data_IF_579280467137
#
_entry.id   IF_579280467137
#
_cell.length_a   1.000
_cell.length_b   1.000
_cell.length_c   1.000
_cell.angle_alpha   90.00
_cell.angle_beta   90.00
_cell.angle_gamma   90.00
#
_symmetry.space_group_name_H-M   'P 1'
#
loop_
_entity.id
_entity.type
_entity.pdbx_description
1 polymer ?
#
# COMPACT_ATOMS: atom_id res chain seq x y z
N UNK A 1 53.49 35.24 -5.26
CA UNK A 1 53.29 34.12 -6.16
C UNK A 1 53.05 32.63 -5.11
N UNK A 2 51.77 32.49 -4.73
CA UNK A 2 50.62 32.35 -5.59
C UNK A 2 50.02 32.09 -4.38
N UNK A 3 49.02 32.52 -4.43
CA UNK A 3 48.22 32.59 -3.15
C UNK A 3 46.44 32.16 -3.91
N UNK A 4 45.96 30.94 -4.69
CA UNK A 4 44.89 30.40 -4.98
C UNK A 4 44.76 29.44 -4.50
N UNK A 5 43.41 28.71 -4.37
CA UNK A 5 42.36 29.21 -4.15
C UNK A 5 41.14 28.32 -3.28
N UNK A 6 41.30 28.11 -1.63
CA UNK A 6 40.86 27.68 -0.74
C UNK A 6 39.79 27.90 -1.01
N UNK A 7 39.17 29.11 -0.86
CA UNK A 7 37.90 29.20 -1.35
C UNK A 7 37.03 29.30 -2.62
N UNK A 8 37.59 28.87 -3.84
CA UNK A 8 37.05 28.08 -4.74
C UNK A 8 37.05 26.72 -4.52
N UNK A 9 37.83 26.36 -3.97
CA UNK A 9 37.90 24.83 -3.89
C UNK A 9 36.17 23.74 -3.32
N UNK A 10 36.19 25.03 -2.08
CA UNK A 10 35.45 25.44 -0.95
C UNK A 10 33.73 25.68 -2.01
N UNK A 11 33.63 26.26 -2.57
CA UNK A 11 32.45 26.81 -3.44
C UNK A 11 32.43 25.89 -4.57
N UNK A 12 32.97 25.05 -5.21
CA UNK A 12 32.98 24.25 -6.52
C UNK A 12 32.12 22.74 -4.92
N UNK A 13 32.50 21.72 -4.17
CA UNK A 13 32.21 21.30 -3.33
C UNK A 13 30.60 21.79 -3.02
N UNK A 14 30.35 22.80 -2.61
CA UNK A 14 29.07 23.09 -2.14
C UNK A 14 28.21 23.34 -3.68
N UNK A 15 28.68 23.75 -4.59
CA UNK A 15 27.78 23.72 -5.95
C UNK A 15 27.67 22.48 -6.32
N UNK A 16 28.40 21.35 -6.53
CA UNK A 16 28.13 19.89 -6.51
C UNK A 16 27.46 19.04 -5.49
N UNK A 17 27.36 19.52 -4.49
CA UNK A 17 26.18 19.45 -3.88
C UNK A 17 25.12 19.61 -3.69
N UNK A 18 24.68 20.95 -4.07
CA UNK A 18 23.72 21.43 -4.14
C UNK A 18 22.88 21.13 -5.34
N UNK A 19 24.03 20.22 -6.64
CA UNK A 19 23.06 19.99 -8.01
C UNK A 19 23.05 18.63 -7.80
N UNK A 20 23.42 17.71 -6.87
CA UNK A 20 23.03 16.96 -6.82
C UNK A 20 21.89 16.24 -5.88
N UNK A 21 21.45 17.49 -5.07
CA UNK A 21 20.35 17.94 -3.80
C UNK A 21 19.25 17.92 -5.26
N UNK A 22 19.09 18.56 -6.27
CA UNK A 22 18.24 18.89 -7.26
C UNK A 22 17.90 17.76 -8.39
N UNK A 23 18.91 16.92 -8.51
CA UNK A 23 18.92 16.17 -9.05
C UNK A 23 17.66 14.65 -8.56
N UNK A 24 17.48 14.74 -7.34
CA UNK A 24 16.52 14.33 -6.71
C UNK A 24 14.80 14.36 -6.64
N UNK A 25 14.50 15.10 -7.15
CA UNK A 25 13.00 15.57 -7.51
C UNK A 25 12.45 14.57 -8.58
N UNK A 26 11.65 13.44 -7.69
CA UNK A 26 11.07 12.62 -9.12
C UNK A 26 9.89 13.84 -9.63
N UNK A 27 9.85 13.39 -11.10
CA UNK A 27 8.56 14.54 -11.67
C UNK A 27 7.67 13.24 -11.25
N UNK A 28 6.15 13.69 -10.72
CA UNK A 28 5.26 13.16 -10.57
C UNK A 28 4.18 13.66 -12.13
N UNK A 29 4.21 13.06 -13.25
CA UNK A 29 3.39 12.95 -13.75
C UNK A 29 2.38 13.54 -13.56
N UNK A 30 1.75 14.77 -13.98
CA UNK A 30 0.25 15.22 -13.70
C UNK A 30 -0.83 14.08 -14.71
N UNK A 31 -1.45 13.89 -14.18
CA UNK A 31 -2.53 12.53 -14.23
C UNK A 31 -2.69 12.06 -16.38
N UNK A 32 -2.65 11.03 -16.47
CA UNK A 32 -2.53 10.71 -17.88
C UNK A 32 -3.89 11.74 -18.79
N UNK A 33 -3.46 12.14 -19.71
CA UNK A 33 -3.98 13.29 -20.62
C UNK A 33 -6.11 13.35 -20.39
N UNK A 34 -6.48 13.78 -20.01
CA UNK A 34 -7.84 14.19 -20.11
C UNK A 34 -8.56 13.44 -21.21
N UNK A 35 -9.27 12.21 -20.70
CA UNK A 35 -9.92 11.53 -21.17
C UNK A 35 -11.11 12.26 -22.68
N UNK A 36 -10.79 11.89 -23.47
CA UNK A 36 -11.51 12.40 -24.48
C UNK A 36 -13.19 12.32 -24.04
N UNK A 37 -13.80 13.44 -23.75
CA UNK A 37 -14.73 13.59 -23.37
C UNK A 37 -15.79 12.95 -24.81
N UNK A 38 -16.02 11.71 -24.42
CA UNK A 38 -17.15 11.05 -25.98
C UNK A 38 -18.22 12.60 -26.09
N UNK A 39 -18.37 13.10 -27.24
CA UNK A 39 -19.88 13.92 -27.23
C UNK A 39 -20.50 13.28 -27.39
N UNK A 40 -21.72 13.82 -26.66
CA UNK A 40 -23.11 13.01 -26.15
C UNK A 40 -23.99 13.12 -27.74
N UNK A 41 -23.72 13.67 -28.73
CA UNK A 41 -24.56 13.61 -29.73
C UNK A 41 -23.91 12.12 -30.90
N UNK A 42 -22.30 12.07 -30.33
CA UNK A 42 -22.48 10.89 -30.57
C UNK A 42 -22.67 9.16 -30.20
N UNK A 43 -23.42 9.53 -28.77
CA UNK A 43 -23.56 8.42 -27.83
C UNK A 43 -24.94 8.09 -28.28
N UNK A 44 -25.51 7.08 -29.53
CA UNK A 44 -26.59 7.10 -30.12
C UNK A 44 -28.03 6.75 -28.95
N UNK A 45 -27.46 6.43 -27.61
CA UNK A 45 -28.65 6.55 -26.69
C UNK A 45 -29.74 7.54 -26.64
N UNK A 46 -28.64 8.96 -26.80
CA UNK A 46 -29.44 10.26 -27.14
C UNK A 46 -30.51 10.29 -27.53
N UNK A 47 -30.64 9.45 -28.43
CA UNK A 47 -31.65 10.18 -29.85
C UNK A 47 -32.78 9.06 -29.91
N UNK A 48 -32.64 8.24 -29.10
CA UNK A 48 -33.95 7.39 -28.86
C UNK A 48 -34.49 7.32 -27.49
N UNK A 49 -33.96 7.55 -26.40
CA UNK A 49 -34.35 7.60 -25.31
C UNK A 49 -34.38 8.93 -24.67
N UNK A 50 -35.86 9.72 -24.62
CA UNK A 50 -36.16 10.85 -24.78
C UNK A 50 -36.52 10.42 -23.32
N UNK A 51 -35.52 10.80 -21.94
CA UNK A 51 -35.86 10.86 -20.66
C UNK A 51 -36.91 12.34 -20.41
N UNK A 52 -38.00 11.68 -19.70
CA UNK A 52 -38.84 12.63 -18.96
C UNK A 52 -38.46 13.71 -18.30
N UNK A 53 -37.64 13.75 -18.10
CA UNK A 53 -36.30 14.59 -17.14
C UNK A 53 -35.03 14.70 -17.57
N UNK A 54 -34.59 16.07 -17.77
CA UNK A 54 -33.28 15.87 -18.35
C UNK A 54 -32.32 15.84 -17.15
N UNK A 55 -31.84 15.72 -16.42
CA UNK A 55 -31.91 15.98 -14.70
C UNK A 55 -31.28 14.57 -14.55
N UNK A 56 -30.00 13.92 -13.82
CA UNK A 56 -29.23 13.07 -14.05
C UNK A 56 -30.14 12.11 -13.00
N UNK A 57 -30.32 10.92 -12.84
CA UNK A 57 -31.68 9.92 -11.98
C UNK A 57 -31.01 10.06 -10.07
N UNK A 58 -31.90 10.55 -9.64
CA UNK A 58 -31.43 11.11 -7.66
C UNK A 58 -31.08 9.30 -7.52
N UNK A 59 -30.20 9.70 -6.13
CA UNK A 59 -29.35 8.35 -5.69
C UNK A 59 -30.50 6.95 -5.47
N UNK A 60 -31.52 7.85 -5.50
CA UNK A 60 -32.92 6.40 -4.74
C UNK A 60 -33.67 6.72 -6.07
N UNK A 61 -33.36 6.57 -7.28
CA UNK A 61 -33.94 6.84 -8.29
C UNK A 61 -35.10 5.75 -8.47
N UNK A 62 -35.10 4.52 -8.13
CA UNK A 62 -36.34 3.74 -7.98
C UNK A 62 -37.65 4.16 -7.08
N UNK A 63 -37.37 4.86 -6.11
CA UNK A 63 -38.63 5.40 -5.53
C UNK A 63 -39.68 6.03 -6.61
N UNK A 64 -39.26 6.81 -7.45
CA UNK A 64 -39.92 7.37 -8.75
C UNK A 64 -40.98 6.28 -9.71
N UNK A 65 -40.93 5.37 -9.04
CA UNK A 65 -42.03 4.30 -9.18
C UNK A 65 -43.15 3.78 -8.34
N UNK A 66 -43.01 4.66 -7.56
CA UNK A 66 -44.48 4.54 -6.30
C UNK A 66 -44.55 3.58 -6.00
N UNK A 67 -43.26 2.17 -5.47
CA UNK A 67 -44.09 0.50 -5.44
C UNK A 67 -43.53 0.68 -3.81
N UNK A 68 -44.15 0.51 -2.80
CA UNK A 68 -43.29 0.18 -1.27
C UNK A 68 -42.58 -1.13 -1.32
N UNK A 69 -43.03 -1.82 -2.20
CA UNK A 69 -42.02 -3.65 -1.57
C UNK A 69 -40.65 -3.16 -2.61
N UNK A 70 -41.14 -2.56 -3.80
CA UNK A 70 -39.73 -2.52 -4.65
C UNK A 70 -38.57 -1.71 -3.63
N UNK A 71 -39.13 -0.25 -2.99
CA UNK A 71 -38.51 0.67 -1.97
C UNK A 71 -37.79 -0.53 -1.04
N UNK A 72 -38.78 -1.39 -0.08
CA UNK A 72 -38.68 -2.62 0.70
C UNK A 72 -36.89 -3.64 0.77
N UNK A 73 -37.73 -4.01 -0.81
CA UNK A 73 -36.37 -5.15 -1.45
C UNK A 73 -35.12 -4.11 -1.58
N UNK A 74 -35.27 -3.30 -1.87
CA UNK A 74 -33.57 -2.38 -2.53
C UNK A 74 -33.19 -1.74 -0.98
N UNK A 75 -33.90 -1.16 0.13
CA UNK A 75 -33.31 -1.21 1.17
C UNK A 75 -32.65 -2.64 2.48
N UNK A 76 -33.23 -3.53 2.17
CA UNK A 76 -33.17 -4.35 2.54
C UNK A 76 -31.92 -5.17 1.87
N UNK A 77 -31.89 -5.45 0.24
CA UNK A 77 -30.55 -5.52 -0.26
C UNK A 77 -29.19 -4.59 -0.15
N UNK A 78 -29.38 -3.55 -0.26
CA UNK A 78 -28.20 -2.34 0.05
C UNK A 78 -27.71 -2.22 1.88
N UNK A 79 -28.48 -3.11 2.72
CA UNK A 79 -27.97 -2.72 4.23
C UNK A 79 -27.64 -4.20 4.56
N UNK A 80 -27.82 -5.43 3.72
CA UNK A 80 -27.43 -7.27 3.96
C UNK A 80 -26.62 -7.40 2.62
N UNK A 81 -26.60 -6.80 2.02
CA UNK A 81 -25.74 -7.60 0.22
C UNK A 81 -23.89 -7.69 0.96
N UNK A 82 -23.77 -8.86 1.46
CA UNK A 82 -22.77 -9.16 1.26
C UNK A 82 -21.12 -8.96 -0.31
N UNK A 83 -21.95 -8.92 -1.20
CA UNK A 83 -20.72 -8.10 -2.16
C UNK A 83 -20.68 -6.86 -1.87
N UNK A 84 -21.76 -5.79 -1.38
CA UNK A 84 -21.63 -4.23 -1.26
C UNK A 84 -20.57 -4.36 0.14
N UNK A 85 -20.57 -5.40 1.58
CA UNK A 85 -19.47 -5.54 2.37
C UNK A 85 -18.56 -5.57 1.76
N UNK A 86 -18.36 -6.32 0.40
CA UNK A 86 -16.58 -6.53 0.11
C UNK A 86 -16.37 -5.59 -0.38
N UNK A 87 -17.37 -4.91 -1.13
CA UNK A 87 -16.87 -3.75 -2.15
C UNK A 87 -15.76 -2.38 -0.93
N UNK A 88 -16.76 -2.65 -0.03
CA UNK A 88 -16.54 -1.60 1.04
C UNK A 88 -15.07 -2.41 1.73
N UNK A 89 -14.72 -3.40 1.93
CA UNK A 89 -13.78 -3.86 2.57
C UNK A 89 -11.81 -3.57 1.53
N UNK A 90 -12.79 -3.63 0.36
CA UNK A 90 -11.97 -3.28 -0.93
C UNK A 90 -11.23 -1.97 -1.02
N UNK A 91 -11.96 -0.88 -0.79
CA UNK A 91 -12.31 0.63 -0.29
C UNK A 91 -11.08 0.85 0.44
N UNK A 92 -11.27 0.02 1.86
CA UNK A 92 -10.68 0.34 3.16
C UNK A 92 -9.13 -0.55 2.56
N UNK A 93 -9.04 -1.48 2.31
CA UNK A 93 -7.71 -2.19 1.51
C UNK A 93 -7.10 -0.76 1.35
N UNK A 94 -7.49 -0.69 -0.14
CA UNK A 94 -6.85 0.48 -0.79
C UNK A 94 -6.60 1.98 -0.26
N UNK A 95 -7.29 2.26 0.72
CA UNK A 95 -6.93 2.94 1.60
C UNK A 95 -5.90 3.39 2.29
N UNK A 96 -5.83 2.12 3.22
CA UNK A 96 -4.78 1.58 3.98
C UNK A 96 -3.69 1.10 3.05
N UNK A 97 -3.62 0.64 2.34
CA UNK A 97 -2.30 0.93 0.90
C UNK A 97 -1.90 2.23 0.75
N UNK A 98 -2.55 3.30 0.45
CA UNK A 98 -2.04 4.68 0.20
C UNK A 98 -1.82 4.95 1.35
N UNK A 99 -1.78 4.49 2.83
CA UNK A 99 -1.57 4.94 4.23
C UNK A 99 -0.18 4.66 4.66
N UNK A 100 0.17 3.15 4.06
CA UNK A 100 1.42 2.52 4.12
C UNK A 100 2.19 3.44 3.30
N UNK A 101 2.51 3.71 2.34
CA UNK A 101 2.61 3.95 0.70
C UNK A 101 3.29 5.68 1.58
N UNK A 102 2.41 6.28 2.41
CA UNK A 102 2.66 7.65 2.52
C UNK A 102 3.55 7.75 3.78
N UNK A 103 3.33 6.23 4.87
CA UNK A 103 4.28 5.79 5.88
C UNK A 103 5.58 5.87 5.85
N UNK A 104 5.73 5.35 4.45
CA UNK A 104 7.17 4.46 4.07
C UNK A 104 7.97 5.74 3.31
N UNK A 105 7.20 7.17 3.06
CA UNK A 105 7.85 8.41 2.72
C UNK A 105 8.39 9.19 4.08
N UNK A 106 8.29 8.78 5.46
CA UNK A 106 8.57 9.33 6.56
C UNK A 106 9.43 8.64 7.01
N UNK A 107 10.32 8.88 8.50
CA UNK A 107 11.42 8.52 9.22
C UNK A 107 10.60 7.45 9.20
N UNK A 108 11.53 6.24 9.54
CA UNK A 108 10.86 4.41 9.69
C UNK A 108 12.17 4.52 10.94
N UNK A 109 11.15 3.59 12.01
CA UNK A 109 11.88 2.72 13.09
C UNK A 109 11.54 1.64 12.96
N UNK A 110 12.61 0.93 13.42
CA UNK A 110 11.41 -0.89 13.60
C UNK A 110 12.67 -0.86 14.90
N UNK A 111 11.86 -2.28 15.42
CA UNK A 111 12.64 -2.63 16.98
C UNK A 111 12.12 -4.31 16.70
N UNK A 112 13.33 -5.39 16.98
CA UNK A 112 12.81 -6.49 17.04
C UNK A 112 13.48 -7.64 18.03
N UNK A 113 12.74 -8.38 18.75
CA UNK A 113 13.10 -9.09 19.82
C UNK A 113 12.28 -10.72 19.64
N UNK A 114 13.60 -11.66 19.34
CA UNK A 114 13.02 -13.02 19.51
C UNK A 114 13.77 -13.52 20.53
N UNK A 115 13.24 -14.99 20.41
CA UNK A 115 13.43 -16.20 21.01
C UNK A 115 12.93 -17.01 20.49
N UNK A 116 14.56 -18.13 20.20
CA UNK A 116 14.46 -19.34 19.49
C UNK A 116 15.28 -20.20 20.69
N UNK A 117 14.35 -21.29 20.64
CA UNK A 117 14.98 -22.34 21.81
C UNK A 117 14.26 -23.54 20.85
N UNK A 118 16.11 -24.02 20.82
CA UNK A 118 16.35 -25.41 20.00
C UNK A 118 17.01 -26.66 21.00
N UNK A 119 17.03 -27.52 20.35
CA UNK A 119 17.32 -28.78 20.98
C UNK A 119 17.96 -29.59 19.92
N UNK A 120 18.94 -30.26 20.19
CA UNK A 120 19.60 -31.07 19.18
C UNK A 120 19.54 -32.53 19.93
N UNK A 121 19.20 -33.31 19.42
CA UNK A 121 18.89 -34.72 18.86
C UNK A 121 18.88 -35.43 18.00
N UNK A 122 19.20 -36.68 18.18
CA UNK A 122 19.28 -37.95 17.26
C UNK A 122 18.28 -38.35 16.47
N UNK A 123 17.00 -37.84 16.77
CA UNK A 123 15.45 -38.12 16.59
C UNK A 123 14.94 -36.31 15.63
N UNK A 124 16.00 -35.25 15.47
CA UNK A 124 16.06 -34.01 14.69
C UNK A 124 15.95 -34.04 13.34
N UNK A 125 15.54 -32.89 12.77
CA UNK A 125 15.91 -32.93 11.11
C UNK A 125 17.65 -32.62 11.07
N UNK A 126 18.60 -32.10 12.73
CA UNK A 126 19.81 -32.44 12.52
C UNK A 126 20.81 -33.45 12.47
N UNK A 127 19.92 -34.31 12.78
CA UNK A 127 20.05 -35.27 12.59
C UNK A 127 22.12 -35.58 11.89
N UNK A 128 22.44 -35.38 11.06
CA UNK A 128 23.65 -35.69 9.81
C UNK A 128 24.54 -34.88 10.90
N UNK A 129 24.23 -34.07 11.76
CA UNK A 129 25.21 -33.19 12.50
C UNK A 129 25.44 -33.26 14.25
N UNK A 130 24.43 -34.74 14.09
CA UNK A 130 24.58 -35.02 15.84
C UNK A 130 25.25 -36.14 16.47
N UNK A 131 26.30 -36.15 15.33
CA UNK A 131 27.82 -37.56 15.80
C UNK A 131 28.48 -36.54 16.93
N UNK A 132 28.56 -35.52 17.68
CA UNK A 132 28.92 -35.06 18.53
C UNK A 132 28.27 -35.01 19.67
N UNK A 133 27.21 -35.56 19.71
CA UNK A 133 26.64 -35.28 20.92
C UNK A 133 26.69 -36.09 22.03
N UNK A 134 26.63 -35.60 23.62
CA UNK A 134 26.76 -37.30 24.51
C UNK A 134 25.94 -38.81 24.52
N UNK A 135 26.55 -39.74 24.74
CA UNK A 135 26.15 -40.88 24.62
C UNK A 135 24.71 -41.04 24.97
N UNK A 136 24.18 -40.08 26.00
CA UNK A 136 22.49 -40.26 25.89
C UNK A 136 21.94 -39.30 24.71
N UNK A 137 22.33 -39.69 23.78
CA UNK A 137 21.84 -38.81 22.43
C UNK A 137 20.97 -37.43 22.67
N UNK A 138 20.92 -37.26 23.68
CA UNK A 138 19.91 -35.83 24.03
C UNK A 138 21.13 -34.81 24.29
N UNK A 139 21.14 -33.92 23.25
CA UNK A 139 22.19 -32.42 23.07
C UNK A 139 20.85 -31.63 24.09
N UNK A 140 22.52 -30.79 24.37
CA UNK A 140 21.67 -29.99 25.47
C UNK A 140 20.55 -28.56 24.98
N UNK A 141 20.26 -27.81 25.76
CA UNK A 141 19.05 -26.60 24.83
C UNK A 141 19.49 -25.25 24.29
N UNK A 142 20.07 -25.22 23.61
CA UNK A 142 20.40 -23.89 22.57
C UNK A 142 19.20 -22.62 22.90
N UNK A 143 18.87 -21.74 23.52
CA UNK A 143 18.80 -20.71 23.19
C UNK A 143 19.30 -19.65 22.28
N UNK A 144 18.88 -19.29 21.85
CA UNK A 144 19.39 -17.59 20.95
C UNK A 144 18.12 -16.76 21.36
N UNK A 145 18.38 -15.47 21.94
CA UNK A 145 17.80 -14.46 21.63
C UNK A 145 18.22 -13.28 20.75
N UNK A 146 17.58 -12.84 20.43
CA UNK A 146 18.30 -12.00 19.33
C UNK A 146 17.37 -10.40 19.38
N UNK A 147 18.05 -9.49 19.33
CA UNK A 147 17.19 -8.26 19.65
C UNK A 147 18.15 -7.35 18.98
N UNK A 148 17.06 -6.46 18.15
CA UNK A 148 17.74 -5.86 17.04
C UNK A 148 16.93 -4.32 16.71
N UNK A 149 17.53 -3.17 16.35
CA UNK A 149 16.95 -1.88 16.18
C UNK A 149 17.60 -1.64 14.46
N UNK A 150 16.18 -0.69 13.82
CA UNK A 150 16.68 -0.31 12.35
C UNK A 150 16.10 0.76 12.16
N UNK A 151 16.81 1.60 11.19
CA UNK A 151 15.85 2.87 10.90
C UNK A 151 16.50 3.28 9.42
N UNK A 152 15.20 4.15 8.75
CA UNK A 152 15.91 3.43 7.32
C UNK A 152 15.12 5.40 7.14
#
# INVERSE_FOLDING_TARGET
>A
MMILPFSARLRGTLFTLTLTLLSGCALIQDEPAQVAIVNPQQAQLAQVIHLANSDWPAARWWEAYDDPQLNMLINRALQNSPTMQAARLRISQSQSTVELARSAMGLQATAVAAQNRLRITDKSFSWPYSYSLPVDKNGPWYTLNTVGVGRS
#
